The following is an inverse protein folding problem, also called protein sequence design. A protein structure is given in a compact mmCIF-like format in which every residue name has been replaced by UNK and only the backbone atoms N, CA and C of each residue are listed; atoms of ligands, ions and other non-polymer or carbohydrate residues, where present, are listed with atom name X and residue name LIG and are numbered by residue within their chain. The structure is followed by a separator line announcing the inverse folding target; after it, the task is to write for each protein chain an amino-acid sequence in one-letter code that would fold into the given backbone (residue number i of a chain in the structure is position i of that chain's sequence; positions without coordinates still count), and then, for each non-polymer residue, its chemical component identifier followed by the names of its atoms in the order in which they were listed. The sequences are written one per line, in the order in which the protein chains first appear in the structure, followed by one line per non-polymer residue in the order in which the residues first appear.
data_IF_337636856613
#
_entry.id   IF_337636856613
#
_cell.length_a   1.000
_cell.length_b   1.000
_cell.length_c   1.000
_cell.angle_alpha   90.00
_cell.angle_beta   90.00
_cell.angle_gamma   90.00
#
_symmetry.space_group_name_H-M   'P 1'
#
loop_
_entity.id
_entity.type
_entity.pdbx_description
1 polymer ?
#
# COMPACT_ATOMS: atom_id res chain seq x y z
N UNK A 1 12.24 -9.43 29.44
CA UNK A 1 11.46 -8.63 28.09
C UNK A 1 12.19 -8.36 27.10
N UNK A 2 12.24 -8.91 25.95
CA UNK A 2 13.32 -8.68 25.19
C UNK A 2 12.80 -7.53 24.19
N UNK A 3 13.29 -6.27 24.48
CA UNK A 3 13.18 -5.04 23.59
C UNK A 3 13.58 -5.55 22.01
N UNK A 4 12.23 -5.05 21.53
CA UNK A 4 12.36 -5.22 19.78
C UNK A 4 13.51 -4.13 19.37
N UNK A 5 14.53 -4.60 18.98
CA UNK A 5 15.60 -3.20 17.93
C UNK A 5 14.54 -2.61 17.24
N UNK A 6 14.86 -1.07 16.95
CA UNK A 6 14.22 -0.02 16.59
C UNK A 6 13.93 -0.07 15.28
N UNK A 7 14.46 -0.65 14.39
CA UNK A 7 13.44 -0.87 12.83
C UNK A 7 12.74 -2.18 13.09
N UNK A 8 12.68 -3.00 13.88
CA UNK A 8 11.53 -3.76 13.72
C UNK A 8 10.31 -2.87 14.66
N UNK A 9 10.28 -2.35 15.76
CA UNK A 9 9.08 -1.24 16.32
C UNK A 9 8.79 -0.35 15.18
N UNK A 10 9.70 -0.01 13.96
CA UNK A 10 9.12 1.16 13.51
C UNK A 10 8.27 -0.03 12.25
N UNK A 11 9.00 -0.96 11.95
CA UNK A 11 8.16 -1.68 10.71
C UNK A 11 6.63 -2.46 11.91
N UNK A 12 6.92 -2.51 12.77
CA UNK A 12 5.71 -2.88 13.60
C UNK A 12 4.26 -2.06 13.60
N UNK A 13 5.05 -0.78 14.11
CA UNK A 13 4.10 0.18 13.82
C UNK A 13 3.13 0.87 12.46
N UNK A 14 4.32 0.55 11.73
CA UNK A 14 3.57 0.65 9.93
C UNK A 14 2.47 -0.40 9.61
N UNK A 15 3.04 -1.66 9.90
CA UNK A 15 1.95 -2.55 9.67
C UNK A 15 0.93 -2.50 10.66
N UNK A 16 0.63 -2.08 11.92
CA UNK A 16 -0.47 -1.83 12.84
C UNK A 16 -1.64 -0.40 11.83
N UNK A 17 -0.71 0.18 11.77
CA UNK A 17 -1.21 1.28 10.90
C UNK A 17 -1.92 1.06 9.63
N UNK A 18 -1.44 0.21 8.79
CA UNK A 18 -2.07 -0.37 7.61
C UNK A 18 -3.25 -1.07 7.88
N UNK A 19 -2.98 -2.30 8.94
CA UNK A 19 -4.07 -2.68 9.17
C UNK A 19 -5.34 -2.39 9.32
N UNK A 20 -4.93 -1.41 10.67
CA UNK A 20 -6.15 -0.44 10.96
C UNK A 20 -6.71 0.82 9.38
N UNK A 21 -5.97 1.07 8.65
CA UNK A 21 -6.75 1.71 7.89
C UNK A 21 -7.44 0.51 7.30
N UNK A 22 -7.11 -0.93 6.89
CA UNK A 22 -7.69 -1.50 5.82
C UNK A 22 -8.61 -2.30 6.32
N UNK A 23 -8.48 -2.91 8.05
CA UNK A 23 -9.22 -3.97 7.96
C UNK A 23 -10.58 -3.65 7.88
N UNK A 24 -11.55 -2.72 7.42
CA UNK A 24 -12.86 -2.32 7.58
C UNK A 24 -13.38 -2.44 6.07
N UNK A 25 -11.94 -2.43 5.72
CA UNK A 25 -12.77 -2.14 3.98
C UNK A 25 -13.20 -3.92 3.42
N UNK A 26 -13.99 -3.57 2.55
CA UNK A 26 -14.69 -4.85 1.60
C UNK A 26 -13.30 -5.01 0.90
N UNK A 27 -13.23 -6.23 0.07
CA UNK A 27 -12.05 -6.27 -1.31
C UNK A 27 -12.68 -5.23 -1.97
N UNK A 28 -13.88 -5.19 -2.53
CA UNK A 28 -13.96 -3.96 -3.53
C UNK A 28 -13.66 -2.80 -2.98
N UNK A 29 -13.87 -2.42 -2.11
CA UNK A 29 -13.50 -1.02 -1.69
C UNK A 29 -11.57 -1.03 -1.44
N UNK A 30 -11.35 -2.16 -1.37
CA UNK A 30 -9.44 -2.12 -0.95
C UNK A 30 -9.06 -1.47 -2.72
N UNK A 31 -9.77 -2.34 -3.20
CA UNK A 31 -9.40 -2.47 -5.04
C UNK A 31 -9.80 -1.28 -5.10
N UNK A 32 -10.68 -0.63 -5.36
CA UNK A 32 -11.25 1.06 -5.14
C UNK A 32 -10.80 1.94 -4.44
N UNK A 33 -9.51 1.63 -3.15
CA UNK A 33 -8.64 2.66 -2.49
C UNK A 33 -7.02 2.42 -3.80
N UNK A 34 -6.97 1.10 -3.81
CA UNK A 34 -5.82 0.99 -4.38
C UNK A 34 -5.35 2.21 -5.81
N UNK A 35 -6.63 1.61 -6.42
CA UNK A 35 -6.64 2.58 -8.13
C UNK A 35 -6.53 3.91 -7.92
N UNK A 36 -7.51 4.42 -6.73
CA UNK A 36 -7.18 6.31 -6.77
C UNK A 36 -5.72 6.12 -6.37
N UNK A 37 -4.95 5.74 -5.26
CA UNK A 37 -3.94 5.91 -4.82
C UNK A 37 -2.91 5.91 -5.96
N UNK A 38 -3.23 5.09 -6.71
CA UNK A 38 -2.41 4.93 -8.18
C UNK A 38 -2.43 6.05 -8.81
N UNK A 39 -4.06 6.52 -9.29
CA UNK A 39 -3.86 7.43 -10.29
C UNK A 39 -3.56 9.18 -9.30
N UNK A 40 -3.85 9.26 -8.01
CA UNK A 40 -3.14 10.15 -7.38
C UNK A 40 -1.65 10.52 -7.68
N UNK A 41 -0.80 9.04 -7.71
CA UNK A 41 0.51 9.26 -7.65
C UNK A 41 0.96 9.39 -9.18
N UNK A 42 0.39 9.02 -9.98
CA UNK A 42 0.23 9.21 -11.45
C UNK A 42 0.48 10.69 -12.12
N UNK A 43 -1.01 11.37 -11.45
CA UNK A 43 -1.23 12.28 -11.81
C UNK A 43 0.18 13.48 -11.16
N UNK A 44 0.45 13.44 -9.84
CA UNK A 44 1.42 13.93 -9.04
C UNK A 44 2.86 14.52 -9.65
N UNK A 45 3.03 13.11 -9.83
CA UNK A 45 4.39 12.96 -10.17
C UNK A 45 5.00 12.65 -12.04
N UNK A 46 3.53 12.68 -12.41
CA UNK A 46 3.69 12.70 -13.91
C UNK A 46 4.00 11.04 -14.63
N UNK A 47 3.41 10.53 -14.13
CA UNK A 47 4.13 8.93 -14.66
C UNK A 47 3.17 8.15 -15.58
N UNK A 48 3.84 7.01 -16.24
CA UNK A 48 2.52 6.48 -17.11
C UNK A 48 2.90 5.15 -17.01
N UNK A 49 1.78 4.38 -16.74
CA UNK A 49 2.03 2.53 -17.09
C UNK A 49 2.11 2.00 -17.85
N UNK A 50 3.51 1.58 -17.73
CA UNK A 50 3.93 0.62 -18.82
C UNK A 50 3.35 -0.54 -18.76
N UNK A 51 2.31 -0.53 -19.76
CA UNK A 51 1.69 -2.20 -20.41
C UNK A 51 2.66 -3.39 -20.35
N UNK A 52 2.76 -4.23 -19.73
CA UNK A 52 3.70 -5.33 -20.17
C UNK A 52 2.37 -5.80 -21.16
N UNK A 53 3.09 -5.99 -22.19
CA UNK A 53 3.03 -7.13 -23.11
C UNK A 53 2.83 -8.43 -22.36
N UNK A 54 2.23 -9.57 -22.01
CA UNK A 54 2.39 -11.08 -21.43
C UNK A 54 3.97 -11.51 -22.50
N UNK A 55 5.24 -12.40 -21.87
CA UNK A 55 5.50 -12.77 -22.50
C UNK A 55 4.79 -14.10 -22.56
N UNK A 56 4.85 -14.61 -24.03
CA UNK A 56 3.93 -15.80 -23.91
C UNK A 56 4.64 -17.19 -23.73
#
# INVERSE_FOLDING_TARGET
MYEEPKPMREIHEIRERLYEENKDLSHKEHIAKIHKEAEEVIKKYGLKFKKLSHVT
#
